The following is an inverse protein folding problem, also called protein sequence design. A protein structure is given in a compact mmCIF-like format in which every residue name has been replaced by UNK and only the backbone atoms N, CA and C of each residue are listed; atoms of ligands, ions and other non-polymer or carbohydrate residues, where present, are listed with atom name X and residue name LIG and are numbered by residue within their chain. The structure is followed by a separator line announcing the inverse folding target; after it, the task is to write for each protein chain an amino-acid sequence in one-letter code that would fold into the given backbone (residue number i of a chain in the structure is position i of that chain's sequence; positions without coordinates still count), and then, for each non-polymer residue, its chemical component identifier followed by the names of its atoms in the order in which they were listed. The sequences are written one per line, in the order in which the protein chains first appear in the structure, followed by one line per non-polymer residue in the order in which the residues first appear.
data_IF_657111036466
#
_entry.id   IF_657111036466
#
_cell.length_a   1.000
_cell.length_b   1.000
_cell.length_c   1.000
_cell.angle_alpha   90.00
_cell.angle_beta   90.00
_cell.angle_gamma   90.00
#
_symmetry.space_group_name_H-M   'P 1'
#
loop_
_entity.id
_entity.type
_entity.pdbx_description
1 polymer ?
#
# COMPACT_ATOMS: atom_id res chain seq x y z
N UNK A 1 -2.93 -15.72 -18.05
CA UNK A 1 -2.07 -15.21 -18.55
C UNK A 1 -0.72 -15.89 -19.46
N UNK A 2 -0.21 -15.49 -20.79
CA UNK A 2 0.58 -16.47 -21.46
C UNK A 2 1.97 -15.99 -21.33
N UNK A 3 2.87 -17.03 -21.52
CA UNK A 3 3.86 -16.84 -21.95
C UNK A 3 4.06 -17.14 -23.39
N UNK A 4 4.48 -16.69 -24.30
CA UNK A 4 4.78 -16.18 -25.68
C UNK A 4 3.42 -15.84 -26.51
N UNK A 5 3.68 -14.85 -27.20
CA UNK A 5 2.84 -14.48 -28.05
C UNK A 5 2.04 -15.37 -29.52
N UNK A 6 3.55 -16.20 -29.46
CA UNK A 6 3.32 -16.76 -30.89
C UNK A 6 2.78 -16.27 -32.27
N UNK A 7 1.56 -16.73 -33.04
CA UNK A 7 1.19 -16.28 -34.22
C UNK A 7 -0.08 -15.50 -34.02
N UNK A 8 -0.43 -15.27 -33.00
CA UNK A 8 -1.62 -14.98 -31.77
C UNK A 8 -2.89 -14.86 -32.72
N UNK A 9 -2.60 -15.76 -33.11
CA UNK A 9 -4.21 -16.27 -33.70
C UNK A 9 -5.05 -16.61 -32.31
N UNK A 10 -4.73 -17.37 -31.33
CA UNK A 10 -5.17 -18.19 -30.03
C UNK A 10 -6.08 -17.02 -29.42
N UNK A 11 -5.21 -15.68 -29.64
CA UNK A 11 -5.26 -14.55 -28.81
C UNK A 11 -7.08 -13.99 -29.05
N UNK A 12 -7.04 -13.67 -30.42
CA UNK A 12 -7.86 -13.25 -31.27
C UNK A 12 -9.22 -14.16 -31.48
N UNK A 13 -8.96 -15.52 -31.38
CA UNK A 13 -10.03 -16.33 -31.07
C UNK A 13 -10.90 -15.89 -29.42
N UNK A 14 -9.64 -16.00 -28.55
CA UNK A 14 -9.99 -15.88 -27.16
C UNK A 14 -11.00 -15.07 -26.67
N UNK A 15 -10.77 -13.89 -27.54
CA UNK A 15 -10.94 -12.28 -27.33
C UNK A 15 -12.35 -11.93 -27.90
N UNK A 16 -12.83 -13.04 -28.43
CA UNK A 16 -13.97 -12.93 -29.37
C UNK A 16 -14.80 -13.05 -28.54
N UNK A 17 -14.46 -13.75 -27.29
CA UNK A 17 -15.81 -13.91 -26.40
C UNK A 17 -15.60 -12.10 -25.06
N UNK A 18 -17.11 -11.14 -25.33
CA UNK A 18 -17.29 -10.24 -25.00
C UNK A 18 -16.79 -10.67 -23.17
N UNK A 19 -17.30 -11.65 -22.62
CA UNK A 19 -17.43 -11.69 -21.87
C UNK A 19 -15.53 -11.93 -20.92
N UNK A 20 -14.60 -12.03 -21.80
CA UNK A 20 -13.12 -12.55 -21.25
C UNK A 20 -12.64 -10.86 -21.31
N UNK A 21 -12.22 -10.64 -20.11
CA UNK A 21 -11.90 -9.15 -19.78
C UNK A 21 -10.82 -8.68 -20.71
N UNK A 22 -9.12 -9.31 -20.17
CA UNK A 22 -7.99 -8.97 -20.30
C UNK A 22 -7.44 -10.52 -20.14
N UNK A 23 -6.50 -10.56 -21.95
CA UNK A 23 -5.11 -11.53 -21.80
C UNK A 23 -3.88 -10.60 -21.42
N UNK A 24 -3.13 -11.17 -20.86
CA UNK A 24 -1.94 -10.36 -20.67
C UNK A 24 -0.88 -11.89 -20.82
N UNK A 25 -0.51 -10.93 -21.91
CA UNK A 25 0.81 -12.16 -22.52
C UNK A 25 2.24 -11.10 -22.08
N UNK A 26 3.51 -12.49 -21.74
CA UNK A 26 4.40 -12.01 -21.88
C UNK A 26 5.44 -12.75 -22.58
N UNK A 27 6.18 -11.52 -24.03
CA UNK A 27 7.01 -12.30 -24.66
C UNK A 27 8.33 -11.82 -24.07
N UNK A 28 9.04 -12.84 -24.61
CA UNK A 28 10.84 -12.48 -24.75
C UNK A 28 11.00 -11.70 -26.28
N UNK A 29 10.79 -12.26 -27.05
CA UNK A 29 11.38 -11.79 -28.61
C UNK A 29 10.21 -11.14 -29.42
N UNK A 30 10.69 -9.58 -29.13
CA UNK A 30 9.86 -8.69 -29.83
C UNK A 30 9.59 -8.64 -31.34
N UNK A 31 10.30 -9.21 -32.12
CA UNK A 31 10.49 -9.39 -32.93
C UNK A 31 9.21 -10.40 -33.68
N UNK A 32 9.23 -11.22 -33.02
CA UNK A 32 7.50 -12.05 -32.94
C UNK A 32 6.30 -11.24 -32.67
N UNK A 33 6.24 -10.56 -32.10
CA UNK A 33 4.96 -9.31 -32.32
C UNK A 33 5.27 -8.61 -33.15
N UNK A 34 6.65 -8.08 -33.65
CA UNK A 34 6.80 -7.16 -34.90
C UNK A 34 6.28 -8.07 -35.84
N UNK A 35 6.47 -8.72 -36.40
CA UNK A 35 6.31 -9.80 -37.64
C UNK A 35 4.56 -9.89 -37.62
N UNK A 36 4.30 -10.44 -36.28
CA UNK A 36 2.54 -11.02 -36.17
C UNK A 36 1.87 -9.38 -36.51
N UNK A 37 2.04 -8.00 -35.90
CA UNK A 37 1.69 -6.91 -35.99
C UNK A 37 1.54 -6.25 -37.85
N UNK A 38 2.58 -6.86 -38.54
CA UNK A 38 2.50 -6.53 -40.15
C UNK A 38 0.96 -7.67 -41.09
N UNK A 39 0.99 -8.83 -40.42
CA UNK A 39 0.19 -10.11 -40.74
C UNK A 39 -1.25 -9.64 -40.08
N UNK A 40 -1.60 -9.52 -39.06
CA UNK A 40 -2.54 -9.34 -38.22
C UNK A 40 -2.94 -8.38 -37.52
N UNK A 41 -4.21 -7.74 -37.76
CA UNK A 41 -4.56 -6.08 -37.13
C UNK A 41 -4.96 -6.71 -35.30
N UNK A 42 -4.37 -6.34 -34.78
CA UNK A 42 -4.48 -6.31 -33.37
C UNK A 42 -5.00 -4.84 -32.53
N UNK A 43 -5.07 -3.71 -33.33
CA UNK A 43 -5.20 -2.32 -33.14
C UNK A 43 -6.44 -2.35 -31.88
N UNK A 44 -8.02 -2.71 -32.35
CA UNK A 44 -9.09 -3.12 -31.62
C UNK A 44 -9.04 -3.89 -30.12
N UNK A 45 -8.06 -4.85 -29.91
CA UNK A 45 -7.88 -5.51 -28.81
C UNK A 45 -7.05 -5.13 -27.88
N UNK A 46 -5.57 -3.96 -28.22
CA UNK A 46 -4.50 -3.15 -27.75
C UNK A 46 -5.65 -2.07 -27.57
N UNK A 47 -5.79 -0.88 -28.26
CA UNK A 47 -6.86 0.04 -27.84
C UNK A 47 -7.65 0.04 -26.34
N UNK A 48 -8.69 -0.92 -26.54
CA UNK A 48 -9.82 -1.17 -25.95
C UNK A 48 -8.74 -2.27 -24.62
N UNK A 49 -7.56 -2.21 -23.97
CA UNK A 49 -6.44 -2.82 -23.11
C UNK A 49 -6.99 -4.22 -23.10
N UNK A 50 -7.66 -4.95 -23.91
CA UNK A 50 -8.09 -6.50 -23.48
C UNK A 50 -7.16 -6.99 -23.96
N UNK A 51 -5.75 -6.84 -24.80
CA UNK A 51 -4.99 -7.64 -25.29
C UNK A 51 -3.83 -6.59 -24.35
N UNK A 52 -2.99 -6.82 -23.71
CA UNK A 52 -1.94 -6.32 -22.88
C UNK A 52 -0.42 -7.32 -22.99
N UNK A 53 0.33 -6.90 -24.06
CA UNK A 53 1.57 -7.57 -24.37
C UNK A 53 2.75 -6.92 -23.81
N UNK A 54 3.63 -7.56 -23.14
CA UNK A 54 4.54 -6.92 -22.07
C UNK A 54 6.10 -7.93 -22.68
N UNK A 55 6.57 -7.02 -22.88
CA UNK A 55 7.86 -7.41 -22.50
C UNK A 55 8.80 -8.04 -21.61
N UNK A 56 9.20 -9.21 -21.60
CA UNK A 56 9.63 -10.21 -20.36
C UNK A 56 10.98 -9.46 -20.14
N UNK A 57 11.92 -9.59 -20.73
CA UNK A 57 13.41 -8.79 -20.25
C UNK A 57 13.02 -7.41 -20.39
N UNK A 58 12.39 -6.21 -19.89
CA UNK A 58 12.13 -5.18 -19.65
C UNK A 58 11.55 -4.46 -17.86
N UNK A 59 10.81 -5.35 -17.92
CA UNK A 59 9.74 -5.38 -16.46
C UNK A 59 10.81 -5.31 -14.97
N UNK A 60 10.39 -4.09 -14.79
CA UNK A 60 10.89 -3.72 -13.64
C UNK A 60 9.92 -4.28 -12.09
N UNK A 61 10.57 -4.30 -11.00
CA UNK A 61 9.43 -4.62 -9.81
C UNK A 61 8.28 -4.12 -9.69
N UNK A 62 7.99 -2.20 -10.66
CA UNK A 62 7.32 -1.34 -9.76
C UNK A 62 6.27 -2.42 -10.91
N UNK A 63 6.63 -2.64 -11.69
CA UNK A 63 5.14 -2.66 -13.42
C UNK A 63 4.67 -4.40 -12.74
N UNK A 64 5.24 -5.14 -11.82
CA UNK A 64 4.41 -6.24 -11.45
C UNK A 64 3.83 -5.93 -10.07
N UNK A 65 4.66 -4.79 -9.55
CA UNK A 65 3.34 -4.53 -8.70
C UNK A 65 1.73 -3.43 -8.82
N UNK A 66 2.43 -2.95 -9.95
CA UNK A 66 1.14 -2.10 -10.51
C UNK A 66 0.28 -2.78 -11.06
N UNK A 67 0.99 -3.97 -12.14
CA UNK A 67 -0.18 -4.85 -12.51
C UNK A 67 -0.97 -5.89 -11.10
N UNK A 68 -0.16 -6.35 -10.08
CA UNK A 68 -0.86 -7.25 -9.42
C UNK A 68 -1.84 -6.55 -8.58
N UNK A 69 -1.59 -5.37 -8.31
CA UNK A 69 -2.06 -4.35 -7.55
C UNK A 69 -3.82 -3.63 -8.13
N UNK A 70 -3.54 -3.65 -9.38
CA UNK A 70 -4.43 -2.59 -9.91
C UNK A 70 -5.80 -3.51 -10.40
N UNK A 71 -7.01 -3.39 -10.28
CA UNK A 71 -8.57 -3.37 -11.11
C UNK A 71 -8.17 -3.83 -12.57
N UNK A 72 -8.66 -4.87 -12.80
CA UNK A 72 -9.42 -6.18 -12.18
C UNK A 72 -8.46 -7.20 -11.67
N UNK A 73 -7.09 -7.34 -12.21
CA UNK A 73 -6.02 -8.29 -11.92
C UNK A 73 -6.23 -8.63 -10.88
N UNK A 74 -6.16 -7.66 -9.56
CA UNK A 74 -6.08 -8.28 -7.86
C UNK A 74 -7.58 -8.86 -7.54
N UNK A 75 -8.62 -8.54 -8.09
CA UNK A 75 -9.47 -9.31 -8.04
C UNK A 75 -9.94 -11.02 -8.59
N UNK A 76 -8.92 -10.93 -9.70
CA UNK A 76 -8.78 -12.22 -10.10
C UNK A 76 -7.31 -12.91 -9.75
N UNK A 77 -6.69 -12.12 -8.74
CA UNK A 77 -5.31 -12.93 -8.22
C UNK A 77 -5.41 -14.12 -7.76
N UNK A 78 -6.25 -14.86 -7.22
CA UNK A 78 -6.91 -16.30 -6.80
C UNK A 78 -6.83 -17.53 -8.25
N UNK A 79 -7.29 -16.74 -9.10
CA UNK A 79 -7.09 -17.55 -10.75
C UNK A 79 -6.65 -17.29 -11.36
N UNK A 80 -4.94 -16.99 -10.71
CA UNK A 80 -3.95 -16.45 -11.70
C UNK A 80 -3.45 -18.15 -12.26
N UNK A 81 -3.39 -17.72 -13.53
CA UNK A 81 -2.28 -19.30 -13.76
C UNK A 81 -1.74 -18.50 -15.29
N UNK A 82 -0.76 -19.17 -15.50
CA UNK A 82 0.46 -18.74 -16.45
C UNK A 82 0.58 -19.97 -17.24
N UNK A 83 0.59 -20.09 -18.80
CA UNK A 83 -0.01 -21.07 -19.39
C UNK A 83 0.87 -20.48 -20.49
N UNK A 84 1.72 -21.39 -21.48
CA UNK A 84 2.42 -21.82 -22.39
C UNK A 84 1.63 -21.72 -23.45
N UNK A 85 2.02 -20.34 -24.30
CA UNK A 85 1.65 -20.51 -25.80
C UNK A 85 1.77 -21.70 -26.83
N UNK A 86 2.57 -21.78 -26.86
CA UNK A 86 3.04 -23.35 -27.06
C UNK A 86 3.89 -24.13 -26.78
N UNK A 87 4.17 -25.39 -27.18
CA UNK A 87 5.81 -26.04 -26.40
C UNK A 87 7.05 -25.40 -27.31
N UNK A 88 6.61 -24.83 -28.01
CA UNK A 88 8.18 -23.76 -28.66
C UNK A 88 8.79 -23.08 -27.67
N UNK A 89 7.80 -22.83 -26.78
CA UNK A 89 8.48 -21.38 -25.57
C UNK A 89 9.04 -22.14 -24.41
N UNK A 90 8.82 -23.65 -24.11
CA UNK A 90 9.99 -24.55 -23.65
C UNK A 90 11.32 -24.21 -23.00
N UNK A 91 11.86 -23.57 -24.29
CA UNK A 91 13.11 -23.47 -24.12
C UNK A 91 13.70 -22.58 -23.52
N UNK A 92 12.70 -21.76 -23.46
CA UNK A 92 12.51 -20.32 -22.07
C UNK A 92 12.28 -20.91 -20.52
N UNK A 93 12.30 -22.02 -20.15
CA UNK A 93 11.97 -22.63 -18.98
C UNK A 93 12.14 -21.43 -18.07
N UNK A 94 13.78 -21.81 -17.66
CA UNK A 94 14.40 -20.83 -16.05
C UNK A 94 13.59 -18.90 -16.48
N UNK A 95 13.09 -18.06 -18.06
CA UNK A 95 12.40 -17.21 -17.93
C UNK A 95 11.18 -17.66 -17.46
N UNK A 96 10.20 -18.66 -17.72
CA UNK A 96 8.98 -18.52 -17.34
C UNK A 96 8.71 -19.01 -15.92
N UNK A 97 9.49 -19.90 -15.20
CA UNK A 97 9.71 -19.81 -14.01
C UNK A 97 10.03 -18.89 -13.06
N UNK A 98 10.80 -18.15 -13.50
CA UNK A 98 11.36 -17.10 -12.72
C UNK A 98 9.89 -16.07 -12.76
N UNK A 99 9.95 -15.74 -14.04
CA UNK A 99 8.16 -14.40 -14.29
C UNK A 99 7.27 -15.58 -13.50
N UNK A 100 7.31 -16.83 -13.59
CA UNK A 100 5.88 -17.19 -12.44
C UNK A 100 5.65 -17.07 -11.14
N UNK A 101 7.39 -17.08 -10.85
CA UNK A 101 7.80 -16.87 -9.22
C UNK A 101 7.30 -15.60 -8.79
N UNK A 102 7.76 -14.48 -9.55
CA UNK A 102 7.71 -13.35 -9.43
C UNK A 102 6.19 -12.85 -9.35
N UNK A 103 5.22 -12.95 -10.53
CA UNK A 103 3.63 -12.32 -10.36
C UNK A 103 3.56 -13.21 -9.07
N UNK A 104 3.44 -14.92 -9.10
CA UNK A 104 2.84 -15.45 -7.86
C UNK A 104 3.43 -14.61 -6.39
N UNK A 105 4.86 -14.26 -6.52
CA UNK A 105 5.04 -13.64 -5.25
C UNK A 105 4.25 -11.94 -5.20
N UNK A 106 4.00 -11.21 -6.02
CA UNK A 106 3.54 -10.07 -6.16
C UNK A 106 2.17 -9.85 -6.17
N UNK A 107 1.25 -11.09 -6.32
CA UNK A 107 0.06 -11.55 -6.31
C UNK A 107 -0.44 -11.43 -4.43
N UNK A 108 0.63 -12.35 -3.96
CA UNK A 108 0.81 -12.74 -2.90
C UNK A 108 1.18 -11.49 -1.99
N UNK A 109 1.57 -10.63 -2.02
CA UNK A 109 2.12 -9.72 -1.73
C UNK A 109 0.79 -8.39 -1.30
N UNK A 110 0.20 -8.29 -2.46
CA UNK A 110 -1.14 -7.02 -2.89
C UNK A 110 -2.08 -7.77 -2.32
N UNK A 111 -2.24 -9.49 -1.70
CA UNK A 111 -3.38 -9.60 -1.30
C UNK A 111 -3.15 -9.50 0.03
N UNK A 112 -1.82 -9.95 0.87
CA UNK A 112 -1.40 -9.48 2.46
C UNK A 112 -1.48 -8.18 2.39
N UNK A 113 -0.89 -6.92 1.87
CA UNK A 113 -1.19 -5.79 2.01
C UNK A 113 -2.29 -4.91 2.28
N UNK A 114 -3.41 -6.01 1.35
CA UNK A 114 -5.21 -5.61 2.11
C UNK A 114 -5.60 -5.92 3.25
N UNK A 115 -4.87 -6.97 3.67
CA UNK A 115 -5.50 -7.71 5.19
C UNK A 115 -5.73 -8.66 4.84
N UNK A 116 -5.30 -9.73 5.80
CA UNK A 116 -5.61 -11.10 5.54
C UNK A 116 -6.24 -11.75 6.79
N UNK A 117 -6.48 -10.56 7.63
CA UNK A 117 -7.01 -10.97 9.56
C UNK A 117 -8.61 -10.22 9.42
N UNK A 118 -9.89 -11.21 9.15
CA UNK A 118 -11.20 -10.33 9.70
C UNK A 118 -11.29 -10.27 11.24
N UNK A 119 -10.31 -10.86 11.46
CA UNK A 119 -10.60 -10.56 13.30
C UNK A 119 -9.83 -9.34 13.49
N UNK A 120 -9.03 -8.93 12.85
CA UNK A 120 -8.46 -7.48 12.90
C UNK A 120 -9.28 -6.03 12.67
N UNK A 121 -10.34 -6.76 10.98
CA UNK A 121 -11.40 -5.93 10.06
C UNK A 121 -12.05 -5.43 11.20
N UNK A 122 -12.94 -6.40 12.15
CA UNK A 122 -13.71 -6.51 12.83
C UNK A 122 -13.65 -5.93 14.03
N UNK A 123 -12.40 -5.62 15.13
CA UNK A 123 -12.34 -5.09 16.16
C UNK A 123 -11.67 -3.36 15.44
N UNK A 124 -10.91 -3.12 14.08
CA UNK A 124 -11.36 -2.26 14.24
C UNK A 124 -12.44 -1.25 13.56
N UNK A 125 -13.93 -1.87 13.49
CA UNK A 125 -14.91 -1.26 13.41
C UNK A 125 -15.78 -1.30 14.58
N UNK A 126 -15.56 -2.55 15.46
CA UNK A 126 -16.19 -1.77 16.67
C UNK A 126 -15.02 -1.25 17.58
N UNK A 127 -14.52 -1.27 17.62
CA UNK A 127 -13.36 0.28 18.12
C UNK A 127 -13.63 1.54 17.83
N UNK A 128 -14.10 1.99 16.54
CA UNK A 128 -14.59 3.04 15.71
C UNK A 128 -16.08 3.05 15.65
N UNK A 129 -16.75 2.45 15.97
CA UNK A 129 -18.38 2.14 16.47
C UNK A 129 -17.90 2.83 18.38
N UNK A 130 -17.93 2.09 18.85
CA UNK A 130 -17.69 2.91 20.39
C UNK A 130 -17.15 4.06 20.62
N UNK A 131 -15.87 4.73 19.85
CA UNK A 131 -15.28 5.73 19.73
C UNK A 131 -16.23 7.03 19.05
N UNK A 132 -16.91 6.33 18.09
CA UNK A 132 -18.20 7.72 17.19
C UNK A 132 -18.82 8.84 18.17
N UNK A 133 -19.52 8.33 19.57
CA UNK A 133 -20.13 9.54 20.46
C UNK A 133 -19.24 10.86 20.88
N UNK A 134 -17.72 10.39 20.72
CA UNK A 134 -16.14 11.37 21.67
C UNK A 134 -16.73 11.92 20.07
N UNK A 135 -15.58 10.99 19.18
CA UNK A 135 -15.57 11.52 17.92
C UNK A 135 -16.47 12.81 16.95
N UNK A 136 -18.02 12.71 17.31
CA UNK A 136 -18.92 13.89 17.13
C UNK A 136 -19.20 15.18 17.58
N UNK A 137 -18.41 14.74 19.14
CA UNK A 137 -18.76 15.82 20.63
C UNK A 137 -17.51 16.88 20.09
N UNK A 138 -16.71 16.20 19.69
CA UNK A 138 -14.92 16.47 20.03
C UNK A 138 -14.60 17.34 19.18
N UNK A 139 -13.58 18.48 18.94
CA UNK A 139 -13.18 18.82 17.61
C UNK A 139 -13.17 18.23 16.13
N UNK A 140 -13.42 18.39 15.23
CA UNK A 140 -13.47 17.66 13.73
C UNK A 140 -11.85 18.04 13.34
N UNK A 141 -11.03 16.93 12.87
CA UNK A 141 -9.72 17.44 11.63
C UNK A 141 -9.95 18.97 10.98
N UNK A 142 -11.25 18.97 10.38
CA UNK A 142 -11.49 20.15 9.76
C UNK A 142 -10.96 21.55 10.61
N UNK A 143 -11.59 21.27 11.46
CA UNK A 143 -11.38 23.00 12.77
C UNK A 143 -9.98 22.57 13.44
N UNK A 144 -9.52 21.33 13.51
CA UNK A 144 -8.30 21.17 14.09
C UNK A 144 -6.91 22.37 12.82
N UNK A 145 -7.35 21.73 11.65
CA UNK A 145 -6.27 22.44 10.73
C UNK A 145 -7.28 24.32 10.77
N UNK A 146 -8.69 24.39 10.53
CA UNK A 146 -8.69 25.34 10.61
C UNK A 146 -8.35 26.73 11.64
N UNK A 147 -8.19 26.01 12.61
CA UNK A 147 -7.87 26.82 13.96
C UNK A 147 -6.22 26.81 14.04
N UNK A 148 -5.49 26.05 13.41
CA UNK A 148 -4.00 26.42 13.36
C UNK A 148 -3.29 26.67 12.70
N UNK A 149 -3.98 26.47 11.29
CA UNK A 149 -2.78 26.96 10.02
C UNK A 149 -2.52 28.77 10.54
N UNK A 150 -1.04 28.58 10.23
CA UNK A 150 -0.92 29.49 10.22
C UNK A 150 -0.48 30.11 11.83
N UNK A 151 -0.34 29.53 12.72
CA UNK A 151 0.00 29.61 13.98
C UNK A 151 1.02 29.67 14.49
N UNK A 152 1.73 28.25 13.91
CA UNK A 152 3.12 27.97 14.53
C UNK A 152 3.85 27.87 12.66
N UNK A 153 4.94 28.48 12.81
CA UNK A 153 6.20 27.95 11.98
C UNK A 153 6.75 27.05 11.88
N UNK A 154 6.81 26.36 12.86
CA UNK A 154 7.96 25.03 13.79
C UNK A 154 7.41 24.26 14.03
N UNK A 155 7.05 22.86 14.03
CA UNK A 155 6.56 21.62 14.80
C UNK A 155 8.20 20.74 15.06
N UNK A 156 7.65 20.51 16.08
CA UNK A 156 8.93 19.47 16.96
C UNK A 156 7.93 18.05 16.64
N UNK A 157 8.44 16.48 16.32
CA UNK A 157 7.89 15.76 16.00
C UNK A 157 8.49 14.65 16.85
N UNK A 158 8.75 13.46 18.09
CA UNK A 158 8.83 13.38 19.11
C UNK A 158 8.33 12.17 19.24
N UNK A 159 10.04 11.07 18.83
CA UNK A 159 9.28 9.75 18.50
C UNK A 159 9.92 9.09 19.89
N UNK A 160 10.17 8.15 20.53
CA UNK A 160 10.28 7.18 21.45
C UNK A 160 12.01 6.17 21.38
N UNK A 161 13.01 7.11 19.93
CA UNK A 161 13.97 6.90 19.74
C UNK A 161 14.79 7.05 20.99
N UNK A 162 16.05 6.02 21.30
CA UNK A 162 17.25 5.95 22.39
C UNK A 162 17.87 7.28 22.21
N UNK A 163 17.68 8.35 20.95
CA UNK A 163 18.37 9.08 21.44
C UNK A 163 17.63 10.16 21.70
N UNK A 164 16.30 10.20 22.11
CA UNK A 164 15.05 11.43 22.80
C UNK A 164 15.81 11.89 24.22
N UNK A 165 16.22 10.89 25.04
CA UNK A 165 17.03 11.36 26.74
C UNK A 165 17.85 12.45 26.18
N UNK A 166 18.83 12.37 25.35
CA UNK A 166 20.33 13.29 24.46
C UNK A 166 19.48 14.59 24.98
N UNK A 167 18.06 14.67 23.82
CA UNK A 167 17.80 16.20 23.09
C UNK A 167 16.62 16.15 24.41
N UNK A 168 15.79 15.66 25.72
CA UNK A 168 15.31 15.98 26.53
C UNK A 168 15.80 17.62 27.08
N UNK A 169 16.58 17.68 27.54
CA UNK A 169 17.60 19.53 27.76
C UNK A 169 17.10 20.47 26.66
N UNK A 170 17.06 19.87 25.74
CA UNK A 170 17.13 21.22 24.47
C UNK A 170 15.97 20.82 24.44
N UNK A 171 15.03 20.36 24.18
CA UNK A 171 13.47 20.50 24.20
C UNK A 171 12.25 20.58 25.33
N UNK A 172 12.75 20.67 26.06
CA UNK A 172 12.65 21.82 27.29
C UNK A 172 12.59 23.09 27.37
N UNK A 173 14.00 22.94 26.44
CA UNK A 173 14.67 24.97 26.14
C UNK A 173 13.54 25.21 25.38
N UNK A 174 13.19 24.53 24.18
CA UNK A 174 12.46 25.21 22.92
C UNK A 174 10.73 24.68 22.77
N UNK A 175 10.63 24.35 24.17
CA UNK A 175 8.99 24.04 24.11
C UNK A 175 8.22 24.81 24.10
N UNK A 176 8.19 25.89 24.07
CA UNK A 176 7.61 27.40 24.17
C UNK A 176 7.79 27.95 22.67
N UNK A 177 8.76 27.44 21.94
CA UNK A 177 8.87 27.95 20.74
C UNK A 177 7.99 27.15 19.38
N UNK A 178 7.70 26.24 19.68
CA UNK A 178 7.19 25.04 18.75
C UNK A 178 6.10 24.03 18.79
N UNK A 179 5.17 23.85 18.14
CA UNK A 179 4.30 23.10 18.46
C UNK A 179 5.13 21.15 18.62
N UNK A 180 5.02 20.84 19.48
CA UNK A 180 5.10 19.46 19.98
C UNK A 180 4.22 18.46 19.13
N UNK A 181 4.40 17.70 18.68
CA UNK A 181 3.55 16.38 18.36
C UNK A 181 4.11 15.47 19.19
N UNK A 182 3.74 14.03 20.01
CA UNK A 182 4.31 13.25 20.44
C UNK A 182 3.72 11.86 19.74
N UNK A 183 4.57 10.98 19.58
CA UNK A 183 3.77 9.73 19.53
C UNK A 183 3.47 9.33 21.19
N UNK A 184 2.60 8.20 21.06
CA UNK A 184 2.09 7.67 22.51
C UNK A 184 3.24 6.65 23.60
N UNK A 185 4.04 6.33 22.56
CA UNK A 185 5.21 5.44 23.89
C UNK A 185 5.93 6.73 24.01
N UNK A 186 6.59 7.92 23.75
CA UNK A 186 7.17 8.79 23.84
C UNK A 186 6.47 9.92 25.02
N UNK A 187 5.23 10.04 25.37
CA UNK A 187 4.28 10.85 26.21
C UNK A 187 4.42 10.75 27.83
N UNK A 188 4.64 9.35 28.50
CA UNK A 188 5.23 9.08 29.53
C UNK A 188 6.69 9.63 29.68
N UNK A 189 7.60 9.50 28.49
CA UNK A 189 9.14 9.88 28.70
C UNK A 189 9.47 11.41 29.16
N UNK A 190 8.52 12.44 28.22
CA UNK A 190 7.87 13.76 28.09
C UNK A 190 7.32 14.26 29.74
N UNK A 191 6.33 13.45 29.73
CA UNK A 191 5.50 13.91 31.35
C UNK A 191 6.57 13.65 32.36
N UNK A 192 7.01 12.74 32.08
CA UNK A 192 9.04 12.07 33.56
C UNK A 192 9.22 13.27 33.88
N UNK A 193 9.69 14.11 32.35
CA UNK A 193 10.81 15.55 32.34
C UNK A 193 9.81 16.89 32.22
N UNK A 194 8.61 16.30 32.43
CA UNK A 194 7.64 17.98 32.73
C UNK A 194 7.82 18.89 31.61
N UNK A 195 7.88 17.94 30.50
CA UNK A 195 7.47 18.47 29.28
C UNK A 195 6.55 18.31 28.25
N UNK A 196 5.78 19.56 28.20
CA UNK A 196 4.22 19.17 27.97
C UNK A 196 3.88 19.06 26.19
N UNK A 197 3.77 18.23 25.46
CA UNK A 197 3.37 18.35 24.13
C UNK A 197 1.32 18.84 24.38
N UNK A 198 2.25 19.73 22.58
CA UNK A 198 0.42 20.45 22.17
C UNK A 198 -0.44 19.10 21.73
N UNK A 199 0.47 18.22 21.41
CA UNK A 199 -0.63 16.53 20.49
C UNK A 199 0.17 15.42 20.91
N UNK A 200 -0.66 14.46 21.25
CA UNK A 200 -0.49 13.49 21.49
C UNK A 200 -0.79 12.30 20.25
N UNK A 201 -0.16 11.99 19.74
CA UNK A 201 -0.58 10.51 18.27
C UNK A 201 -0.52 9.35 18.76
N UNK A 202 -1.49 8.58 18.28
CA UNK A 202 -1.52 7.38 18.75
C UNK A 202 -2.35 6.38 17.41
N UNK A 203 -1.18 6.00 16.76
CA UNK A 203 -2.16 4.61 15.72
C UNK A 203 -2.35 3.42 15.70
N UNK A 204 -1.57 2.63 16.66
CA UNK A 204 -2.25 1.34 16.96
C UNK A 204 -3.55 0.88 17.75
N UNK A 205 -4.25 -0.18 17.53
CA UNK A 205 -4.97 -0.56 17.96
C UNK A 205 -5.34 -1.81 18.98
N UNK A 206 -3.83 -1.66 19.37
CA UNK A 206 -3.01 -3.12 20.57
C UNK A 206 -3.81 -2.07 21.70
N UNK A 207 -4.10 -3.44 22.98
CA UNK A 207 -4.33 -3.18 24.10
C UNK A 207 -3.04 -2.65 24.53
N UNK A 208 -1.82 -3.70 24.39
CA UNK A 208 -0.34 -2.76 24.30
C UNK A 208 0.29 -1.32 24.60
N UNK A 209 -0.15 -0.88 23.06
CA UNK A 209 -0.28 0.66 22.85
C UNK A 209 -1.37 1.47 23.92
N UNK A 210 -2.15 0.84 24.33
CA UNK A 210 -3.36 1.67 25.14
C UNK A 210 -2.92 1.96 27.11
N UNK A 211 -2.02 1.34 27.09
CA UNK A 211 -1.22 0.47 28.53
C UNK A 211 -0.44 2.31 28.55
N UNK A 212 0.17 2.82 27.63
CA UNK A 212 0.77 3.67 27.38
C UNK A 212 0.29 5.41 28.04
N UNK A 213 -1.09 5.35 27.82
CA UNK A 213 -1.88 5.91 28.50
C UNK A 213 -2.57 6.05 29.59
N UNK A 214 -2.19 4.50 30.32
CA UNK A 214 -2.78 4.56 31.15
C UNK A 214 -2.49 4.60 32.82
N UNK A 215 -2.07 6.07 32.51
CA UNK A 215 -1.37 6.67 33.65
C UNK A 215 -2.21 7.78 33.90
N UNK A 216 -2.66 8.53 35.24
CA UNK A 216 -3.37 9.49 35.59
C UNK A 216 -2.21 10.53 35.67
N UNK A 217 -2.47 11.46 34.85
CA UNK A 217 -1.56 12.74 34.36
C UNK A 217 -1.91 13.54 34.95
N UNK A 218 -3.45 14.01 35.64
CA UNK A 218 -3.66 14.55 36.32
C UNK A 218 -4.27 16.06 35.98
N UNK A 219 -3.47 17.02 36.60
CA UNK A 219 -3.51 18.51 35.78
C UNK A 219 -2.73 18.61 34.99
N UNK A 220 -1.32 17.54 34.46
CA UNK A 220 -0.80 17.64 33.28
C UNK A 220 -1.28 17.51 31.89
N UNK A 221 -2.44 16.67 31.68
CA UNK A 221 -3.09 16.19 30.95
C UNK A 221 -3.75 17.94 30.67
N UNK A 222 -4.37 18.60 31.64
CA UNK A 222 -5.22 20.00 30.86
C UNK A 222 -4.36 20.52 29.88
N UNK A 223 -5.18 20.81 28.72
CA UNK A 223 -5.10 21.62 27.69
C UNK A 223 -4.19 20.76 26.58
N UNK A 224 -4.13 20.00 26.93
CA UNK A 224 -3.13 18.81 25.64
C UNK A 224 -4.31 18.18 24.63
#
# INVERSE_FOLDING_TARGET
YFYGFGNGILFKALLQNKNHQHIVVFEKDIEIIWIMFHILDFSSELQSARLMILENDKLQAQDYTELCSSKPFFQFSRIYFLELMSHYYERFHEDILGLNKKLAENFKNSIVSHGNDPLDALQGIEQFVYNLPQMITHPSYKELLSKRKGISDTAIIVSTGPSLTKQLPLLKKYASKATIFCADSAYPILAKHNIKPDYVCMLERSEFTAEFFNHDFGEFDKDI
#
